data_IF_579234061258
#
_entry.id   IF_579234061258
#
_cell.length_a   1.000
_cell.length_b   1.000
_cell.length_c   1.000
_cell.angle_alpha   90.00
_cell.angle_beta   90.00
_cell.angle_gamma   90.00
#
_symmetry.space_group_name_H-M   'P 1'
#
loop_
_entity.id
_entity.type
_entity.pdbx_description
1 polymer ?
#
# COMPACT_ATOMS: atom_id res chain seq x y z
N UNK A 1 8.22 3.76 -4.25
CA UNK A 1 6.92 3.52 -4.61
C UNK A 1 6.56 5.52 -4.80
N UNK A 2 5.97 5.65 -5.81
CA UNK A 2 5.26 7.34 -6.28
C UNK A 2 4.80 7.65 -4.81
N UNK A 3 4.13 8.90 -4.93
CA UNK A 3 3.50 9.24 -3.85
C UNK A 3 1.75 8.60 -4.09
N UNK A 4 1.44 8.71 -5.16
CA UNK A 4 -0.08 8.00 -5.79
C UNK A 4 0.03 6.16 -4.99
N UNK A 5 1.10 5.79 -4.98
CA UNK A 5 1.18 4.28 -4.79
C UNK A 5 1.10 4.23 -3.12
N UNK A 6 2.06 4.69 -2.73
CA UNK A 6 1.97 4.42 -1.13
C UNK A 6 1.11 5.19 -0.04
N UNK A 7 0.72 6.63 -0.82
CA UNK A 7 -0.48 7.15 -0.08
C UNK A 7 -2.08 6.26 -0.50
N UNK A 8 -2.06 5.86 -1.52
CA UNK A 8 -3.38 4.79 -1.48
C UNK A 8 -3.45 3.67 -0.88
N UNK A 9 -2.34 3.04 -0.89
CA UNK A 9 -2.11 1.57 -0.22
C UNK A 9 -2.08 1.64 1.45
N UNK A 10 -1.52 2.88 2.17
CA UNK A 10 -1.42 3.24 3.28
C UNK A 10 -2.55 3.73 3.87
N UNK A 11 -3.81 4.32 2.68
CA UNK A 11 -5.04 4.49 3.18
C UNK A 11 -6.23 3.69 3.25
N UNK A 12 -5.92 2.61 2.20
CA UNK A 12 -6.38 1.47 1.82
C UNK A 12 -6.74 0.86 3.54
N UNK A 13 -5.38 0.33 3.56
CA UNK A 13 -5.07 -0.63 4.69
C UNK A 13 -5.04 -0.18 6.27
N UNK A 14 -4.46 0.51 6.35
CA UNK A 14 -4.26 1.10 7.58
C UNK A 14 -5.51 1.79 8.00
N UNK A 15 -6.24 2.54 7.25
CA UNK A 15 -6.86 3.68 7.26
C UNK A 15 -6.76 4.94 8.43
N UNK A 16 -5.47 4.76 8.34
CA UNK A 16 -4.76 6.16 9.46
C UNK A 16 -4.86 6.98 8.44
N UNK A 17 -4.61 8.45 9.24
CA UNK A 17 -3.75 10.14 8.44
C UNK A 17 -2.53 9.66 7.76
N UNK A 18 -2.03 9.95 6.55
CA UNK A 18 -1.31 9.54 6.14
C UNK A 18 0.31 10.63 6.85
N UNK A 19 1.38 9.82 6.57
CA UNK A 19 2.43 10.02 7.45
C UNK A 19 2.67 11.43 7.13
N UNK A 20 3.60 12.25 7.94
CA UNK A 20 4.13 13.47 7.08
C UNK A 20 5.31 13.19 5.46
N UNK A 21 6.14 11.92 6.23
CA UNK A 21 7.48 11.29 5.49
C UNK A 21 7.03 9.86 4.62
N UNK A 22 7.01 9.52 3.86
CA UNK A 22 6.90 8.13 3.14
C UNK A 22 7.82 7.19 3.95
N UNK A 23 7.03 6.48 4.46
CA UNK A 23 7.47 5.18 5.63
C UNK A 23 8.24 4.54 4.49
N UNK A 24 9.99 4.18 5.50
CA UNK A 24 10.98 3.02 4.96
C UNK A 24 10.20 1.84 4.31
N UNK A 25 10.76 0.83 3.33
CA UNK A 25 10.21 -0.04 2.78
C UNK A 25 10.06 -0.70 3.59
N UNK A 26 11.11 -1.67 4.63
CA UNK A 26 10.83 -2.37 5.90
C UNK A 26 8.90 -2.39 6.45
N UNK A 27 8.82 -1.67 6.39
CA UNK A 27 7.37 -0.70 6.98
C UNK A 27 6.53 -1.33 5.76
N UNK A 28 6.51 -0.45 4.79
CA UNK A 28 5.55 -0.38 3.62
C UNK A 28 5.53 -1.61 3.37
N UNK A 29 6.33 -2.52 2.55
CA UNK A 29 6.05 -3.70 2.01
C UNK A 29 5.19 -4.64 2.70
N UNK A 30 5.52 -4.97 4.36
CA UNK A 30 4.33 -5.48 5.04
C UNK A 30 3.01 -5.11 4.60
N UNK A 31 2.57 -3.83 4.92
CA UNK A 31 1.59 -3.43 4.72
C UNK A 31 1.25 -3.60 3.26
N UNK A 32 1.81 -2.89 2.33
CA UNK A 32 1.77 -3.39 1.17
C UNK A 32 1.04 -5.21 0.81
N UNK A 33 1.49 -5.82 1.03
CA UNK A 33 1.15 -7.39 1.30
C UNK A 33 0.03 -8.00 1.90
N UNK A 34 -0.68 -7.19 2.43
CA UNK A 34 -1.70 -7.11 2.85
C UNK A 34 -2.71 -7.39 1.96
N UNK A 35 -2.92 -5.98 1.00
CA UNK A 35 -3.47 -6.38 -0.35
C UNK A 35 -3.45 -7.95 -0.90
N UNK A 36 -2.31 -8.55 -0.85
CA UNK A 36 -2.23 -9.42 -1.55
C UNK A 36 -2.96 -10.65 -0.79
N UNK A 37 -2.85 -10.57 0.35
CA UNK A 37 -3.39 -11.53 1.55
C UNK A 37 -2.56 -12.04 2.53
N UNK A 38 -1.84 -11.32 2.35
CA UNK A 38 -0.52 -11.18 3.49
C UNK A 38 -0.95 -10.47 5.32
N UNK A 39 -0.70 -11.36 6.08
CA UNK A 39 -1.78 -11.57 7.31
C UNK A 39 -1.09 -10.42 8.08
N UNK A 40 0.64 -10.16 8.05
CA UNK A 40 0.90 -9.29 8.79
C UNK A 40 0.80 -9.57 10.30
N UNK A 41 0.99 -10.79 11.29
CA UNK A 41 0.96 -11.11 12.10
C UNK A 41 2.57 -11.12 12.80
N UNK A 42 2.59 -10.37 14.03
CA UNK A 42 4.25 -10.17 14.85
C UNK A 42 4.97 -11.58 14.78
N UNK A 43 4.54 -12.06 14.21
CA UNK A 43 5.35 -13.96 13.91
C UNK A 43 5.43 -13.97 12.61
N UNK A 44 4.74 -13.24 11.89
CA UNK A 44 4.62 -14.10 10.39
C UNK A 44 6.06 -13.31 9.85
N UNK A 45 6.82 -14.58 9.15
CA UNK A 45 7.58 -14.45 8.18
C UNK A 45 7.47 -13.38 7.36
N UNK A 46 8.64 -12.56 6.46
CA UNK A 46 8.60 -11.60 5.35
C UNK A 46 7.42 -12.09 4.20
N UNK A 47 6.39 -11.35 3.58
CA UNK A 47 6.10 -11.06 2.75
C UNK A 47 6.54 -12.10 1.56
N UNK A 48 6.45 -13.66 0.91
CA UNK A 48 6.54 -14.36 0.00
C UNK A 48 6.44 -13.64 -1.27
N UNK A 49 6.61 -13.88 -2.51
CA UNK A 49 6.84 -13.48 -3.40
C UNK A 49 5.21 -13.14 -4.56
N UNK A 50 4.21 -14.44 -4.37
CA UNK A 50 2.61 -14.98 -4.24
C UNK A 50 1.85 -13.64 -3.71
N UNK A 51 2.13 -13.00 -2.30
CA UNK A 51 1.06 -12.39 -2.26
C UNK A 51 1.48 -10.59 -2.62
N UNK A 52 3.15 -10.56 -2.56
CA UNK A 52 3.69 -9.16 -3.34
C UNK A 52 3.18 -9.34 -4.83
N UNK A 53 3.46 -9.74 -5.33
CA UNK A 53 2.89 -9.93 -6.82
C UNK A 53 1.78 -9.64 -6.97
N UNK A 54 0.57 -9.90 -5.90
CA UNK A 54 -0.95 -9.67 -6.16
C UNK A 54 -1.19 -8.60 -5.94
N UNK A 55 -0.61 -8.14 -4.56
CA UNK A 55 -0.76 -6.71 -3.78
C UNK A 55 -0.02 -5.33 -4.87
N UNK A 56 1.14 -5.60 -5.48
CA UNK A 56 1.65 -4.88 -6.55
C UNK A 56 0.88 -4.43 -7.52
N UNK A 57 0.38 -5.35 -8.28
CA UNK A 57 -0.88 -5.41 -8.95
C UNK A 57 -2.08 -4.11 -8.42
N UNK A 58 -2.52 -5.01 -7.06
CA UNK A 58 -3.71 -4.15 -6.76
C UNK A 58 -3.38 -2.35 -6.27
N UNK A 59 -2.05 -2.42 -5.85
CA UNK A 59 -1.56 -1.02 -5.48
C UNK A 59 -1.41 -0.02 -6.98
N UNK A 60 -1.25 -0.39 -8.41
CA UNK A 60 -1.49 0.05 -9.37
C UNK A 60 -2.72 0.29 -9.65
N UNK A 61 -3.80 -0.05 -9.73
CA UNK A 61 -5.18 0.06 -9.47
C UNK A 61 -5.51 1.10 -8.60
N UNK A 62 -5.20 1.62 -7.44
CA UNK A 62 -5.60 2.23 -6.35
C UNK A 62 -4.66 3.06 -6.74
N UNK A 63 -3.09 3.28 -7.09
CA UNK A 63 -3.00 4.44 -7.57
C UNK A 63 -3.57 5.28 -8.80
N UNK A 64 -3.95 4.83 -9.87
CA UNK A 64 -4.48 5.25 -10.76
C UNK A 64 -5.83 5.89 -10.21
N UNK A 65 -6.75 5.29 -9.33
CA UNK A 65 -7.77 5.89 -8.63
C UNK A 65 -7.73 6.81 -7.31
N UNK A 66 -6.47 6.57 -6.96
CA UNK A 66 -5.99 7.70 -6.18
C UNK A 66 -5.62 9.35 -6.95
N UNK A 67 -5.13 9.03 -8.22
CA UNK A 67 -5.05 9.92 -9.27
C UNK A 67 -5.94 11.23 -9.82
N UNK A 68 -6.83 9.94 -9.97
CA UNK A 68 -8.77 10.44 -10.28
C UNK A 68 -9.29 11.42 -9.61
N UNK A 69 -9.36 10.64 -8.57
CA UNK A 69 -10.07 11.10 -7.31
C UNK A 69 -10.07 12.45 -6.31
N UNK A 70 -8.26 12.65 -7.07
CA UNK A 70 -7.68 14.09 -5.97
C UNK A 70 -7.55 15.09 -6.86
N UNK A 71 -7.83 14.65 -8.37
CA UNK A 71 -8.21 16.03 -9.24
C UNK A 71 -9.34 16.26 -9.01
N UNK A 72 -10.19 16.21 -8.86
CA UNK A 72 -11.86 16.70 -8.68
C UNK A 72 -12.08 17.33 -7.62
N UNK A 73 -10.92 17.91 -6.57
CA UNK A 73 -10.64 18.29 -5.37
C UNK A 73 -10.61 20.51 -5.95
N UNK A 74 -10.05 20.18 -6.94
CA UNK A 74 -9.48 22.00 -7.65
C UNK A 74 -10.95 22.58 -8.02
#
# INVERSE_FOLDING_TARGET
>A
FTESEWKSVWRIVTRKKLPKTPPPLVKFIPVLAELGGYNNRNSDTPPGPKPLWIAIRRMHDFAQAWEVFHTDEE
#
